data_IF_917729294709
#
_entry.id   IF_917729294709
#
_cell.length_a   1.000
_cell.length_b   1.000
_cell.length_c   1.000
_cell.angle_alpha   90.00
_cell.angle_beta   90.00
_cell.angle_gamma   90.00
#
_symmetry.space_group_name_H-M   'P 1'
#
loop_
_entity.id
_entity.type
_entity.pdbx_description
1 polymer ?
#
# COMPACT_ATOMS: atom_id res chain seq x y z
N UNK A 1 -7.62 -14.72 6.35
CA UNK A 1 -8.42 -13.35 6.22
C UNK A 1 -7.10 -12.75 5.84
N UNK A 2 -7.65 -12.06 4.52
CA UNK A 2 -6.68 -11.06 3.87
C UNK A 2 -6.41 -9.58 4.64
N UNK A 3 -5.38 -9.34 5.07
CA UNK A 3 -4.75 -8.17 5.70
C UNK A 3 -4.08 -7.17 4.73
N UNK A 4 -4.56 -7.27 3.61
CA UNK A 4 -4.31 -6.69 1.98
C UNK A 4 -3.44 -4.89 2.43
N UNK A 5 -4.50 -4.55 3.10
CA UNK A 5 -4.32 -2.80 3.57
C UNK A 5 -2.68 -3.04 4.62
N UNK A 6 -2.68 -3.76 5.75
CA UNK A 6 -1.52 -4.03 5.98
C UNK A 6 -0.59 -4.35 5.21
N UNK A 7 -0.20 -5.17 4.33
CA UNK A 7 0.57 -5.24 3.25
C UNK A 7 0.95 -4.48 2.53
N UNK A 8 -0.05 -3.70 1.82
CA UNK A 8 0.49 -2.14 1.09
C UNK A 8 1.10 -1.06 2.28
N UNK A 9 0.60 -1.06 3.47
CA UNK A 9 1.16 -0.85 4.37
C UNK A 9 2.55 -0.57 4.66
N UNK A 10 2.80 -1.95 4.90
CA UNK A 10 4.06 -2.78 4.97
C UNK A 10 5.29 -2.39 3.59
N UNK A 11 4.61 -1.73 2.93
CA UNK A 11 5.20 -2.22 1.24
C UNK A 11 5.25 -0.52 0.65
N UNK A 12 5.00 0.03 1.66
CA UNK A 12 5.32 1.92 2.03
C UNK A 12 3.84 2.75 1.18
N UNK A 13 3.19 2.04 0.62
CA UNK A 13 1.95 2.44 0.42
C UNK A 13 0.99 3.54 0.73
N UNK A 14 1.70 3.98 1.59
CA UNK A 14 1.14 5.20 2.92
C UNK A 14 -0.37 5.76 2.69
N UNK A 15 -0.50 6.29 1.52
CA UNK A 15 -1.41 7.93 0.59
C UNK A 15 -2.15 6.95 0.03
N UNK A 16 -3.28 5.33 0.03
CA UNK A 16 -3.97 4.62 -0.50
C UNK A 16 -5.58 4.99 0.34
N UNK A 17 -6.21 5.43 -0.22
CA UNK A 17 -7.64 5.65 0.23
C UNK A 17 -8.97 4.36 -0.68
N UNK A 18 -9.33 3.51 0.22
CA UNK A 18 -10.18 2.48 -0.40
C UNK A 18 -11.29 2.79 -0.14
N UNK A 19 -12.50 2.79 -1.07
CA UNK A 19 -13.48 3.12 -0.75
C UNK A 19 -14.69 2.00 -1.66
N UNK A 20 -14.94 1.00 -0.42
CA UNK A 20 -16.44 -0.01 -0.88
C UNK A 20 -17.67 0.90 -1.28
N UNK A 21 -18.29 0.66 -2.17
CA UNK A 21 -19.71 1.10 -2.43
C UNK A 21 -20.33 -0.27 -2.51
N UNK A 22 -21.30 -0.17 -1.70
CA UNK A 22 -22.85 -0.87 -1.23
C UNK A 22 -23.74 -0.71 -0.65
N UNK A 23 -24.83 -1.45 -1.51
CA UNK A 23 -26.17 -0.94 -0.93
C UNK A 23 -27.05 -1.72 0.11
N UNK A 24 -26.19 -1.33 1.40
CA UNK A 24 -27.34 -1.43 2.54
C UNK A 24 -26.75 -2.55 3.35
N UNK A 25 -25.49 -3.94 2.98
CA UNK A 25 -25.11 -4.54 4.70
C UNK A 25 -23.94 -5.36 3.56
N UNK A 26 -22.83 -4.83 4.30
CA UNK A 26 -21.43 -5.74 4.10
C UNK A 26 -20.69 -5.76 5.01
N UNK A 27 -21.20 -6.65 6.13
CA UNK A 27 -20.80 -6.58 8.20
C UNK A 27 -19.64 -7.89 7.40
N UNK A 28 -19.85 -8.57 6.30
CA UNK A 28 -18.86 -9.69 6.10
C UNK A 28 -17.55 -9.02 4.93
N UNK A 29 -17.65 -8.42 4.53
CA UNK A 29 -16.68 -7.90 3.45
C UNK A 29 -16.10 -6.65 4.42
N UNK A 30 -16.62 -5.71 5.29
CA UNK A 30 -15.53 -5.41 5.85
C UNK A 30 -14.45 -5.78 6.50
N UNK A 31 -15.25 -6.66 7.00
CA UNK A 31 -13.94 -7.65 8.42
C UNK A 31 -12.86 -8.28 8.01
N UNK A 32 -12.69 -8.39 6.33
CA UNK A 32 -11.67 -9.21 5.86
C UNK A 32 -11.00 -8.57 4.98
N UNK A 33 -11.57 -7.04 4.66
CA UNK A 33 -11.06 -6.40 3.75
C UNK A 33 -10.11 -4.89 4.35
N UNK A 34 -10.70 -4.62 5.66
CA UNK A 34 -10.11 -3.71 6.57
C UNK A 34 -9.92 -4.28 7.38
N UNK A 35 -9.87 -5.19 7.52
CA UNK A 35 -9.10 -5.95 9.03
C UNK A 35 -8.23 -5.09 9.72
N UNK A 36 -7.27 -5.15 10.64
CA UNK A 36 -6.69 -4.30 11.51
C UNK A 36 -6.43 -3.13 10.68
N UNK A 37 -7.25 -2.30 9.82
CA UNK A 37 -6.34 -0.78 9.20
C UNK A 37 -7.49 0.25 10.24
N UNK A 38 -6.90 1.43 10.16
CA UNK A 38 -7.36 2.61 10.63
C UNK A 38 -7.46 3.65 9.85
N UNK A 39 -8.34 2.82 8.56
CA UNK A 39 -8.86 4.06 7.52
C UNK A 39 -9.87 4.43 7.65
N UNK A 40 -10.68 5.59 7.05
CA UNK A 40 -11.73 5.84 7.09
C UNK A 40 -12.57 4.76 6.16
N UNK A 41 -13.61 4.01 6.76
CA UNK A 41 -14.19 3.33 5.58
C UNK A 41 -16.17 4.32 5.42
N UNK A 42 -15.86 5.02 4.32
CA UNK A 42 -16.92 5.44 3.76
C UNK A 42 -18.45 3.92 3.58
N UNK A 43 -19.52 4.41 3.83
CA UNK A 43 -20.74 3.37 3.48
C UNK A 43 -21.61 4.36 2.93
N UNK A 44 -21.77 4.21 1.56
CA UNK A 44 -23.52 4.09 1.02
C UNK A 44 -24.41 3.92 1.61
N UNK A 45 -25.31 4.80 1.96
CA UNK A 45 -26.28 4.74 2.70
C UNK A 45 -27.60 5.13 1.88
N UNK A 46 -28.36 3.67 1.67
CA UNK A 46 -29.84 3.71 1.13
C UNK A 46 -30.40 5.01 1.84
N UNK A 47 -31.97 5.51 1.45
CA UNK A 47 -32.34 4.93 0.56
C UNK A 47 -31.34 6.46 -0.89
N UNK A 48 -30.59 7.27 -0.21
CA UNK A 48 -30.35 8.12 -1.22
C UNK A 48 -28.73 8.26 -2.27
N UNK A 49 -28.15 6.81 -1.71
CA UNK A 49 -27.12 6.27 -2.63
C UNK A 49 -25.99 7.38 -3.43
N UNK A 50 -25.61 8.36 -2.55
CA UNK A 50 -24.79 9.51 -3.44
C UNK A 50 -23.61 9.12 -3.69
N UNK A 51 -22.81 7.77 -3.17
CA UNK A 51 -22.04 7.31 -4.02
C UNK A 51 -21.84 6.31 -4.87
N UNK A 52 -22.93 5.64 -5.17
CA UNK A 52 -23.20 4.41 -6.18
C UNK A 52 -23.67 5.62 -7.29
N UNK A 53 -24.52 6.97 -6.81
CA UNK A 53 -25.08 7.88 -8.12
C UNK A 53 -23.63 8.74 -8.34
N UNK A 54 -22.58 9.33 -7.76
CA UNK A 54 -21.26 9.77 -8.32
C UNK A 54 -20.58 8.95 -9.00
N UNK A 55 -20.46 7.79 -8.77
CA UNK A 55 -19.31 6.99 -9.76
C UNK A 55 -20.13 6.09 -10.37
N UNK A 56 -21.23 5.99 -10.81
CA UNK A 56 -22.08 5.08 -11.50
C UNK A 56 -22.04 3.82 -11.02
N UNK A 57 -22.30 3.60 -10.35
CA UNK A 57 -21.94 2.14 -9.56
C UNK A 57 -23.29 0.95 -9.86
N UNK A 58 -22.53 -0.31 -10.18
CA UNK A 58 -23.10 -1.29 -10.48
C UNK A 58 -22.96 -2.19 -9.73
N UNK A 59 -24.03 -3.38 -9.84
CA UNK A 59 -24.26 -4.17 -8.88
C UNK A 59 -22.46 -5.08 -8.29
N UNK A 60 -22.11 -4.67 -7.67
CA UNK A 60 -20.71 -5.22 -6.79
C UNK A 60 -19.34 -4.52 -7.76
N UNK A 61 -19.81 -3.50 -8.56
CA UNK A 61 -18.94 -2.97 -8.90
C UNK A 61 -17.56 -2.63 -7.49
N UNK A 62 -16.09 -2.58 -8.22
CA UNK A 62 -15.12 -2.44 -7.20
C UNK A 62 -14.83 -1.67 -8.24
N UNK A 63 -14.39 -0.05 -7.55
CA UNK A 63 -13.53 1.20 -8.24
C UNK A 63 -12.70 1.26 -7.59
N UNK A 64 -11.22 1.39 -8.06
CA UNK A 64 -10.15 2.30 -7.69
C UNK A 64 -10.24 4.01 -7.79
N UNK A 65 -9.77 4.77 -7.05
CA UNK A 65 -9.64 6.23 -7.39
C UNK A 65 -8.56 6.60 -7.27
N UNK A 66 -7.98 7.87 -7.80
CA UNK A 66 -6.92 8.41 -7.46
C UNK A 66 -7.09 9.33 -6.32
N UNK A 67 -6.42 9.90 -5.84
CA UNK A 67 -6.15 10.71 -4.63
C UNK A 67 -7.21 11.91 -4.88
N UNK A 68 -7.27 12.63 -6.13
CA UNK A 68 -8.05 13.81 -6.48
C UNK A 68 -9.52 13.55 -6.09
N UNK A 69 -10.26 11.86 -6.02
CA UNK A 69 -11.50 11.85 -5.32
C UNK A 69 -12.41 11.69 -6.62
N UNK A 70 -11.53 12.17 -8.31
CA UNK A 70 -12.42 11.81 -9.30
C UNK A 70 -11.80 11.44 -10.50
N UNK A 71 -10.74 11.23 -10.54
CA UNK A 71 -10.27 10.70 -11.86
C UNK A 71 -10.35 8.68 -11.44
N UNK A 72 -10.53 7.77 -12.34
CA UNK A 72 -11.25 6.36 -11.84
C UNK A 72 -9.72 5.75 -12.42
N UNK A 73 -8.87 5.02 -11.18
CA UNK A 73 -7.75 4.30 -12.22
C UNK A 73 -8.44 2.48 -12.49
N UNK A 74 -8.84 2.16 -11.95
CA UNK A 74 -9.75 1.12 -12.49
C UNK A 74 -11.07 0.78 -12.04
N UNK A 75 -11.76 0.01 -12.30
CA UNK A 75 -13.24 -0.65 -12.31
C UNK A 75 -13.49 -2.26 -12.63
N UNK A 76 -13.40 -3.12 -11.82
CA UNK A 76 -14.41 -4.41 -12.26
C UNK A 76 -16.07 -4.50 -11.54
N UNK A 77 -16.19 -5.83 -11.84
CA UNK A 77 -17.69 -6.25 -11.39
C UNK A 77 -16.95 -7.87 -10.71
N UNK A 78 -17.18 -7.80 -9.49
CA UNK A 78 -16.94 -8.65 -8.53
C UNK A 78 -17.70 -9.66 -8.68
N UNK A 79 -17.86 -10.83 -9.43
CA UNK A 79 -17.96 -12.41 -9.35
C UNK A 79 -17.96 -13.23 -8.43
N UNK A 80 -16.89 -12.98 -7.19
CA UNK A 80 -17.19 -13.89 -6.06
C UNK A 80 -17.42 -12.63 -4.48
N UNK A 81 -17.62 -13.29 -3.94
CA UNK A 81 -17.19 -12.49 -2.60
C UNK A 81 -15.76 -12.71 -1.78
N UNK A 82 -15.35 -13.62 -2.34
CA UNK A 82 -14.05 -14.25 -2.11
C UNK A 82 -12.77 -13.03 -2.48
N UNK A 83 -12.39 -11.81 -2.12
CA UNK A 83 -11.37 -10.48 -2.41
C UNK A 83 -10.30 -11.04 -2.42
N UNK A 84 -9.96 -11.79 -2.17
CA UNK A 84 -8.19 -12.46 -2.71
C UNK A 84 -8.12 -12.90 -3.89
N UNK A 85 -9.11 -12.92 -4.64
CA UNK A 85 -9.48 -13.30 -5.99
C UNK A 85 -8.73 -12.31 -7.05
N UNK A 86 -8.87 -10.77 -6.41
CA UNK A 86 -8.91 -9.27 -7.04
C UNK A 86 -7.63 -8.74 -6.27
N UNK A 87 -6.33 -8.99 -5.64
CA UNK A 87 -5.55 -8.33 -5.12
C UNK A 87 -4.55 -8.36 -5.77
N UNK A 88 -4.29 -9.49 -6.69
CA UNK A 88 -3.18 -8.70 -7.40
C UNK A 88 -3.63 -7.74 -8.35
N UNK A 89 -4.73 -8.03 -9.30
CA UNK A 89 -5.29 -6.47 -10.23
C UNK A 89 -5.29 -5.06 -9.51
N UNK A 90 -6.00 -5.41 -7.93
CA UNK A 90 -6.21 -4.18 -7.77
C UNK A 90 -4.44 -3.46 -7.28
N UNK A 91 -3.86 -4.50 -6.70
CA UNK A 91 -1.84 -3.91 -6.71
C UNK A 91 -1.33 -3.41 -7.83
N UNK A 92 -1.38 -4.48 -8.78
CA UNK A 92 -1.30 -3.74 -10.26
C UNK A 92 -1.71 -2.57 -9.78
N UNK A 93 -2.89 -1.86 -9.99
CA UNK A 93 -2.91 -0.52 -10.82
C UNK A 93 -2.50 0.28 -9.64
N UNK A 94 -2.60 -0.06 -8.37
CA UNK A 94 -1.80 1.04 -6.89
C UNK A 94 -0.64 0.82 -7.38
N UNK A 95 0.47 -0.09 -7.98
CA UNK A 95 1.84 0.01 -8.32
C UNK A 95 1.55 1.06 -9.36
N UNK A 96 0.97 0.33 -10.35
CA UNK A 96 1.00 1.59 -11.97
C UNK A 96 0.80 2.97 -11.65
N UNK A 97 0.19 3.25 -10.74
CA UNK A 97 -0.39 4.71 -10.25
C UNK A 97 0.22 5.46 -9.30
N UNK A 98 0.88 5.00 -8.25
CA UNK A 98 1.62 5.51 -7.20
C UNK A 98 2.80 4.57 -6.79
N UNK A 99 3.92 3.99 -7.54
CA UNK A 99 5.12 3.60 -7.49
C UNK A 99 5.36 3.88 -6.22
N UNK A 100 6.02 2.76 -5.41
CA UNK A 100 6.20 3.11 -4.64
C UNK A 100 6.99 4.25 -3.91
N UNK A 101 7.22 5.31 -3.26
CA UNK A 101 8.43 5.88 -3.12
C UNK A 101 9.45 5.06 -1.90
N UNK A 102 9.41 4.30 -1.97
CA UNK A 102 11.09 3.91 -1.59
C UNK A 102 12.08 3.51 -2.34
N UNK A 103 12.79 5.22 -2.05
CA UNK A 103 14.06 5.16 -2.37
C UNK A 103 15.09 4.52 -1.80
N UNK A 104 16.36 3.56 -2.77
CA UNK A 104 16.55 2.78 -2.38
C UNK A 104 17.40 3.45 -1.41
N UNK A 105 17.91 2.61 0.10
CA UNK A 105 18.88 3.21 0.98
C UNK A 105 17.83 4.68 2.21
N UNK A 106 16.46 4.98 1.73
CA UNK A 106 15.83 5.21 2.58
C UNK A 106 15.20 4.35 3.81
N UNK A 107 15.82 4.45 4.84
CA UNK A 107 15.66 3.23 6.05
C UNK A 107 14.42 4.36 7.02
N UNK A 108 14.52 5.26 7.00
CA UNK A 108 13.37 6.07 7.76
C UNK A 108 12.58 6.42 7.08
N UNK A 109 12.05 6.72 6.46
CA UNK A 109 11.31 7.23 5.44
C UNK A 109 11.26 8.23 5.26
N UNK A 110 12.20 9.23 5.74
CA UNK A 110 11.74 10.59 5.46
C UNK A 110 12.23 11.35 3.63
N UNK A 111 11.96 10.68 2.91
CA UNK A 111 12.21 10.84 1.74
C UNK A 111 14.03 11.28 0.79
N UNK A 112 14.29 10.86 2.01
CA UNK A 112 16.29 11.63 2.21
C UNK A 112 16.98 10.61 2.43
N UNK A 113 18.05 10.06 1.56
CA UNK A 113 19.49 9.35 1.92
C UNK A 113 20.31 10.21 2.24
N UNK A 114 20.42 9.94 3.70
CA UNK A 114 21.94 10.63 4.29
C UNK A 114 22.56 9.66 5.00
N UNK A 115 23.13 10.07 6.29
CA UNK A 115 23.52 9.89 7.00
C UNK A 115 22.90 8.99 8.25
N UNK A 116 21.50 9.35 8.23
CA UNK A 116 20.76 9.24 9.38
C UNK A 116 20.58 7.47 9.11
N UNK A 117 20.33 6.74 7.88
CA UNK A 117 19.76 6.21 7.15
C UNK A 117 21.21 4.96 7.60
N UNK A 118 22.11 5.40 7.55
CA UNK A 118 23.37 4.53 8.02
C UNK A 118 23.52 4.23 9.20
N UNK A 119 23.03 5.09 10.21
CA UNK A 119 22.67 5.01 11.62
C UNK A 119 22.05 4.07 11.92
N UNK A 120 20.76 4.13 11.16
CA UNK A 120 19.48 3.02 11.05
C UNK A 120 19.94 2.12 10.69
N UNK A 121 20.48 1.93 9.64
CA UNK A 121 21.34 0.13 9.35
C UNK A 121 22.32 -0.44 9.90
N UNK A 122 22.84 0.84 10.74
CA UNK A 122 24.26 0.50 11.36
C UNK A 122 23.07 -0.23 12.86
N UNK A 123 22.15 0.11 13.55
CA UNK A 123 21.62 -0.26 14.41
C UNK A 123 20.68 -1.60 13.81
N UNK A 124 20.35 -1.88 12.62
CA UNK A 124 19.74 -3.02 12.60
C UNK A 124 21.29 -4.40 12.13
N UNK A 125 22.12 -3.89 11.83
CA UNK A 125 23.31 -5.06 11.85
C UNK A 125 23.64 -4.90 13.16
N UNK A 126 23.40 -3.98 14.56
CA UNK A 126 23.54 -4.68 15.55
C UNK A 126 22.76 -5.19 16.18
N UNK A 127 21.59 -5.33 15.71
CA UNK A 127 20.31 -5.65 16.60
C UNK A 127 20.46 -7.15 15.66
N UNK A 128 21.08 -7.45 14.97
CA UNK A 128 20.83 -8.91 14.23
C UNK A 128 19.26 -8.90 13.30
N UNK A 129 18.78 -7.50 13.19
CA UNK A 129 17.65 -7.48 12.39
C UNK A 129 17.54 -7.44 10.70
N UNK A 130 16.80 -7.60 10.61
CA UNK A 130 16.92 -7.89 8.63
C UNK A 130 15.30 -6.93 8.05
N UNK A 131 15.68 -6.56 7.02
CA UNK A 131 14.97 -6.00 6.12
C UNK A 131 15.35 -5.38 4.74
N UNK A 132 13.93 -6.68 4.12
CA UNK A 132 14.51 -6.44 2.59
C UNK A 132 14.60 -4.87 2.27
N UNK A 133 14.02 -3.84 2.81
CA UNK A 133 14.67 -2.70 2.25
C UNK A 133 16.08 -1.94 2.54
N UNK A 134 16.80 -2.43 3.30
CA UNK A 134 17.69 -2.66 4.26
C UNK A 134 19.43 -4.02 3.39
N UNK A 135 18.64 -4.47 2.38
CA UNK A 135 19.52 -5.79 1.73
C UNK A 135 19.90 -4.98 0.68
N UNK A 136 20.86 -4.03 0.74
CA UNK A 136 20.62 -2.84 -0.52
C UNK A 136 21.70 -3.59 -1.93
N UNK A 137 22.80 -4.93 -1.80
CA UNK A 137 22.67 -5.38 -2.64
C UNK A 137 22.38 -7.17 -2.99
N UNK A 138 21.10 -7.61 -2.49
CA UNK A 138 20.08 -8.57 -2.85
C UNK A 138 21.21 -9.86 -2.28
N UNK A 139 21.45 -9.65 -1.54
CA UNK A 139 22.61 -11.42 -1.23
C UNK A 139 21.83 -11.72 0.33
N UNK A 140 20.97 -11.21 0.72
CA UNK A 140 20.10 -11.87 1.93
C UNK A 140 20.65 -11.86 2.98
N UNK A 141 21.55 -10.57 3.44
CA UNK A 141 22.65 -10.51 4.80
C UNK A 141 22.92 -9.16 4.61
N UNK A 142 22.31 -8.53 5.97
CA UNK A 142 22.35 -7.00 6.34
C UNK A 142 23.57 -6.62 6.66
N UNK A 143 24.76 -6.27 5.95
CA UNK A 143 26.02 -5.95 6.85
C UNK A 143 26.81 -5.17 6.19
N UNK A 144 28.03 -4.74 6.82
CA UNK A 144 28.75 -3.62 5.96
C UNK A 144 28.58 -3.57 4.84
N UNK A 145 28.92 -4.30 3.72
CA UNK A 145 28.05 -4.25 2.07
C UNK A 145 27.02 -3.33 1.80
N UNK A 146 26.15 -3.30 2.93
CA UNK A 146 24.69 -2.68 2.52
C UNK A 146 25.14 -1.03 2.95
N UNK A 147 25.70 -1.19 3.90
CA UNK A 147 26.69 0.52 4.41
C UNK A 147 27.10 0.92 3.18
N UNK A 148 28.12 -0.03 2.57
CA UNK A 148 28.57 0.35 1.09
C UNK A 148 27.87 1.18 0.03
N UNK A 149 26.80 0.16 0.00
CA UNK A 149 25.88 0.87 -1.08
C UNK A 149 25.38 2.17 -0.57
N UNK A 150 24.67 2.77 0.77
CA UNK A 150 24.24 3.59 1.01
C UNK A 150 25.28 4.73 0.91
N UNK A 151 26.53 4.83 1.10
CA UNK A 151 27.45 5.38 0.74
C UNK A 151 27.37 5.76 -0.60
N UNK A 152 27.33 5.24 -1.69
CA UNK A 152 27.29 5.20 -3.31
C UNK A 152 26.34 5.72 -3.56
N UNK A 153 25.07 5.85 -3.02
CA UNK A 153 23.80 6.38 -3.15
C UNK A 153 23.97 7.74 -2.97
N UNK A 154 24.57 8.23 -1.49
CA UNK A 154 24.71 9.40 -1.13
C UNK A 154 25.63 10.22 -1.84
N UNK A 155 26.79 9.34 -2.39
CA UNK A 155 27.99 10.22 -3.03
C UNK A 155 27.84 9.90 -4.61
N UNK A 156 26.79 9.72 -5.21
CA UNK A 156 25.76 9.59 -6.46
C UNK A 156 25.04 10.88 -7.07
N UNK A 157 24.80 11.55 -5.87
CA UNK A 157 24.10 12.43 -6.24
C UNK A 157 24.83 13.82 -6.12
#
# INVERSE_FOLDING_TARGET
>A
MSDFQEELHTEGYEKVVIIGVGQSAQINFNSSFCANSDLPLILDQSPSLPILTAFNGEHRALVVMDIDGVTELYRATLNSTYFPLYEDDFRDVIISNYPSTTIPGDLNSDDTVNILDIIQLSNMILSGGYSDTADLNGDGVINILDIVAIVNIILSD
#
